data_IF_040114985553
#
_entry.id   IF_040114985553
#
_cell.length_a   1.000
_cell.length_b   1.000
_cell.length_c   1.000
_cell.angle_alpha   90.00
_cell.angle_beta   90.00
_cell.angle_gamma   90.00
#
_symmetry.space_group_name_H-M   'P 1'
#
loop_
_entity.id
_entity.type
_entity.pdbx_description
1 polymer ?
#
# COMPACT_ATOMS: atom_id res chain seq x y z
N UNK A 1 -2.65 -11.41 3.90
CA UNK A 1 -3.87 -11.42 4.89
C UNK A 1 -3.95 -12.83 5.31
N UNK A 2 -4.11 -13.24 6.26
CA UNK A 2 -5.38 -14.30 6.95
C UNK A 2 -5.86 -14.06 8.10
N UNK A 3 -6.58 -15.23 8.83
CA UNK A 3 -7.68 -15.14 9.70
C UNK A 3 -6.98 -14.46 11.01
N UNK A 4 -5.48 -14.83 11.43
CA UNK A 4 -4.73 -13.92 13.04
C UNK A 4 -4.44 -12.81 12.53
N UNK A 5 -3.90 -12.46 11.36
CA UNK A 5 -3.92 -10.99 11.20
C UNK A 5 -5.33 -10.11 11.25
N UNK A 6 -6.39 -10.42 11.08
CA UNK A 6 -7.51 -10.04 11.14
C UNK A 6 -8.11 -9.71 12.33
N UNK A 7 -8.04 -10.84 12.87
CA UNK A 7 -8.70 -10.94 14.66
C UNK A 7 -7.51 -10.03 15.01
N UNK A 8 -6.22 -9.32 14.92
CA UNK A 8 -5.38 -9.05 15.90
C UNK A 8 -5.97 -7.04 15.50
N UNK A 9 -6.19 -6.83 14.18
CA UNK A 9 -7.11 -5.80 13.76
C UNK A 9 -8.37 -5.57 14.27
N UNK A 10 -9.21 -6.74 14.73
CA UNK A 10 -10.51 -6.83 15.35
C UNK A 10 -10.31 -6.09 16.91
N UNK A 11 -9.37 -6.90 17.37
CA UNK A 11 -8.88 -6.76 18.74
C UNK A 11 -8.98 -5.07 18.79
N UNK A 12 -7.62 -4.12 17.63
CA UNK A 12 -7.36 -2.91 18.43
C UNK A 12 -8.58 -2.29 18.26
N UNK A 13 -10.17 -2.90 17.16
CA UNK A 13 -10.95 -1.88 16.77
C UNK A 13 -12.23 -2.23 18.17
N UNK A 14 -11.63 -3.30 18.66
CA UNK A 14 -12.53 -3.45 20.24
C UNK A 14 -12.33 -2.48 21.31
N UNK A 15 -10.98 -2.22 21.38
CA UNK A 15 -10.07 -1.68 22.22
C UNK A 15 -10.12 0.21 21.74
N UNK A 16 -9.79 0.67 20.84
CA UNK A 16 -10.31 1.39 19.92
C UNK A 16 -11.12 1.95 18.77
N UNK A 17 -12.36 2.24 18.73
CA UNK A 17 -13.58 2.11 18.11
C UNK A 17 -13.10 2.51 17.21
N UNK A 18 -13.51 2.13 15.74
CA UNK A 18 -13.75 2.97 14.20
C UNK A 18 -14.64 3.35 14.24
N UNK A 19 -15.73 4.01 15.34
CA UNK A 19 -16.90 4.84 15.44
C UNK A 19 -16.95 5.88 16.27
N UNK A 20 -17.48 6.88 16.41
CA UNK A 20 -17.51 7.98 17.20
C UNK A 20 -18.85 7.71 17.93
N UNK A 21 -19.33 7.98 19.34
CA UNK A 21 -20.27 8.52 19.79
C UNK A 21 -21.35 9.32 19.60
N UNK A 22 -22.48 9.69 20.00
CA UNK A 22 -22.84 10.97 19.82
C UNK A 22 -22.61 12.48 19.94
N UNK A 23 -21.63 11.65 20.73
CA UNK A 23 -20.87 13.49 21.10
C UNK A 23 -19.42 13.96 20.33
N UNK A 24 -19.41 13.00 19.03
CA UNK A 24 -18.35 12.83 18.12
C UNK A 24 -17.08 12.45 19.19
N UNK A 25 -16.68 11.75 20.11
CA UNK A 25 -15.46 11.06 20.54
C UNK A 25 -15.38 9.76 20.83
N UNK A 26 -13.97 9.19 20.56
CA UNK A 26 -13.16 8.06 20.80
C UNK A 26 -14.14 7.33 21.91
N UNK A 27 -14.50 5.72 21.61
CA UNK A 27 -14.97 4.56 22.85
C UNK A 27 -13.74 4.04 23.04
N UNK A 28 -12.28 3.82 24.44
CA UNK A 28 -11.63 3.46 24.39
C UNK A 28 -11.99 2.16 25.52
N UNK A 29 -11.57 1.02 25.23
CA UNK A 29 -11.34 -0.20 25.89
C UNK A 29 -10.83 -1.50 25.62
N UNK A 30 -9.76 -0.72 25.94
CA UNK A 30 -8.59 -1.22 25.48
C UNK A 30 -8.12 -2.67 26.73
N UNK A 31 -8.28 -2.11 28.02
CA UNK A 31 -8.42 -3.12 29.55
C UNK A 31 -6.77 -3.12 29.35
N UNK A 32 -6.00 -2.23 29.52
CA UNK A 32 -4.50 -2.23 29.52
C UNK A 32 -3.90 -3.23 28.44
N UNK A 33 -4.40 -3.39 27.00
CA UNK A 33 -3.88 -4.07 25.98
C UNK A 33 -2.48 -3.28 25.09
N UNK A 34 -3.00 -2.29 25.33
CA UNK A 34 -1.56 -1.88 24.97
C UNK A 34 -0.92 -1.02 26.00
N UNK A 35 -1.25 -1.15 27.08
CA UNK A 35 -0.43 -0.74 28.27
C UNK A 35 0.85 -0.75 28.53
N UNK A 36 1.81 -1.23 27.37
CA UNK A 36 3.70 -0.97 27.06
C UNK A 36 3.68 -0.59 25.98
N UNK A 37 2.54 0.01 25.09
CA UNK A 37 3.12 0.83 23.83
C UNK A 37 2.98 2.65 23.43
N UNK A 38 2.75 2.88 24.86
CA UNK A 38 2.64 4.24 25.07
C UNK A 38 4.17 5.35 24.80
N UNK A 39 4.48 6.77 24.56
CA UNK A 39 5.52 7.01 24.18
C UNK A 39 5.47 7.91 25.26
N UNK A 40 7.05 8.11 25.73
CA UNK A 40 6.36 9.31 27.25
C UNK A 40 7.68 10.29 26.34
N UNK A 41 7.17 11.61 26.98
CA UNK A 41 7.52 12.55 26.77
C UNK A 41 7.68 13.30 25.29
N UNK A 42 6.11 13.26 25.23
CA UNK A 42 5.82 13.25 23.84
C UNK A 42 5.85 15.25 23.64
N UNK A 43 6.92 15.85 22.89
CA UNK A 43 7.15 17.01 22.80
C UNK A 43 5.69 18.10 21.41
N UNK A 44 5.04 18.10 22.09
CA UNK A 44 3.56 19.20 21.15
C UNK A 44 4.07 20.30 20.45
N UNK A 45 5.43 21.20 20.76
CA UNK A 45 5.80 22.45 21.11
C UNK A 45 5.68 22.67 19.84
N UNK A 46 6.07 22.18 18.51
CA UNK A 46 6.11 22.86 17.09
C UNK A 46 4.86 24.10 16.90
N UNK A 47 5.57 25.14 16.83
CA UNK A 47 4.70 26.11 15.97
C UNK A 47 3.72 25.33 15.14
N UNK A 48 4.34 24.64 14.49
CA UNK A 48 3.86 24.07 13.12
C UNK A 48 2.07 23.13 13.14
N UNK A 49 2.04 22.88 14.47
CA UNK A 49 1.49 21.67 14.89
C UNK A 49 0.41 22.23 16.52
N UNK A 50 -0.40 23.44 16.16
CA UNK A 50 -1.04 23.78 17.59
C UNK A 50 -2.37 22.96 17.87
N UNK A 51 -2.41 22.31 18.41
CA UNK A 51 -3.51 21.08 18.28
C UNK A 51 -3.48 20.46 20.01
N UNK A 52 -4.43 20.70 20.68
CA UNK A 52 -4.54 20.08 22.02
C UNK A 52 -5.37 18.87 21.85
N UNK A 53 -4.55 17.93 22.00
CA UNK A 53 -5.84 16.89 21.77
C UNK A 53 -4.94 15.07 22.48
N UNK A 54 -3.96 15.41 23.27
CA UNK A 54 -3.16 14.63 23.94
C UNK A 54 -3.38 12.72 24.19
N UNK A 55 -4.73 12.95 24.82
CA UNK A 55 -5.17 11.76 25.30
C UNK A 55 -5.35 10.55 24.09
N UNK A 56 -6.61 10.66 23.21
CA UNK A 56 -6.80 10.36 22.23
C UNK A 56 -5.37 10.05 21.00
N UNK A 57 -4.49 11.08 21.00
CA UNK A 57 -3.25 10.24 20.25
C UNK A 57 -2.60 9.27 20.88
N UNK A 58 -2.37 9.26 21.87
CA UNK A 58 -1.54 8.58 22.88
C UNK A 58 -1.69 7.30 22.55
N UNK A 59 -3.60 6.91 22.53
CA UNK A 59 -4.22 5.56 22.25
C UNK A 59 -4.05 4.93 21.18
N UNK A 60 -4.64 5.72 20.03
CA UNK A 60 -4.20 5.35 19.08
C UNK A 60 -3.15 5.35 18.70
N UNK A 61 -2.06 5.74 19.02
CA UNK A 61 -0.48 5.72 18.90
C UNK A 61 0.03 4.37 19.64
N UNK A 62 -0.64 4.13 20.53
CA UNK A 62 -0.17 3.01 21.66
C UNK A 62 -1.23 1.39 20.52
N UNK A 63 -1.93 1.82 20.02
CA UNK A 63 -2.77 0.88 19.25
C UNK A 63 -1.95 0.44 17.72
N UNK A 64 -1.04 1.47 17.04
CA UNK A 64 -0.63 1.51 16.31
C UNK A 64 0.98 0.89 16.58
N UNK A 65 1.64 1.00 17.48
CA UNK A 65 2.77 0.30 18.05
C UNK A 65 2.15 -1.03 18.51
N UNK A 66 1.17 -1.36 19.15
CA UNK A 66 0.82 -2.73 18.84
C UNK A 66 0.95 -3.44 17.83
N UNK A 67 0.60 -3.15 16.77
CA UNK A 67 0.38 -3.69 15.45
C UNK A 67 1.37 -3.83 14.98
N UNK A 68 2.04 -2.72 15.06
CA UNK A 68 3.91 -3.02 14.67
C UNK A 68 4.33 -3.82 15.23
N UNK A 69 4.67 -3.88 16.68
CA UNK A 69 5.13 -5.27 17.56
C UNK A 69 4.24 -6.08 17.15
N UNK A 70 3.10 -6.28 17.07
CA UNK A 70 2.62 -7.97 16.85
C UNK A 70 3.06 -8.72 15.62
N UNK A 71 3.53 -7.44 14.43
CA UNK A 71 3.46 -8.12 13.23
C UNK A 71 4.85 -8.41 12.29
N UNK A 72 6.06 -7.19 12.74
CA UNK A 72 6.73 -7.34 12.50
C UNK A 72 8.09 -7.01 13.63
N UNK A 73 7.90 -6.99 14.74
CA UNK A 73 9.22 -7.00 15.77
C UNK A 73 9.85 -8.19 15.59
N UNK A 74 9.53 -9.08 15.13
CA UNK A 74 10.30 -10.70 14.91
C UNK A 74 10.59 -10.79 13.85
N UNK A 75 10.38 -10.13 13.08
CA UNK A 75 10.96 -10.45 11.54
C UNK A 75 11.76 -10.93 10.93
N UNK A 76 12.76 -10.76 12.16
CA UNK A 76 14.03 -11.51 12.05
C UNK A 76 14.59 -12.98 12.78
N UNK A 77 13.23 -13.44 12.99
CA UNK A 77 13.26 -14.90 13.92
C UNK A 77 13.08 -15.91 12.77
N UNK A 78 13.45 -17.00 13.21
CA UNK A 78 12.90 -18.42 12.36
C UNK A 78 12.45 -19.57 13.56
N UNK A 79 11.01 -19.71 13.40
CA UNK A 79 9.90 -19.43 11.63
C UNK A 79 9.67 -17.72 12.59
N UNK A 80 10.05 -17.02 11.82
CA UNK A 80 9.12 -15.68 11.45
C UNK A 80 7.51 -15.86 11.46
N UNK A 81 6.89 -15.57 12.46
CA UNK A 81 5.53 -15.19 12.27
C UNK A 81 5.45 -14.06 11.34
N UNK A 82 5.92 -12.80 11.60
CA UNK A 82 5.67 -11.45 10.66
C UNK A 82 6.53 -11.91 9.19
N UNK A 83 6.48 -13.00 8.72
CA UNK A 83 7.21 -13.36 7.55
C UNK A 83 6.64 -12.38 6.42
N UNK A 84 7.96 -11.12 6.19
CA UNK A 84 7.72 -10.25 4.88
C UNK A 84 6.89 -9.69 4.09
N UNK A 85 5.26 -9.78 5.29
CA UNK A 85 4.45 -9.23 4.60
C UNK A 85 4.50 -7.79 4.80
N UNK A 86 5.37 -7.41 3.89
CA UNK A 86 4.96 -5.47 3.81
C UNK A 86 4.17 -5.01 3.78
N UNK A 87 3.17 -5.30 2.54
CA UNK A 87 1.79 -5.52 2.78
C UNK A 87 1.01 -5.22 3.91
N UNK A 88 1.15 -5.50 4.79
CA UNK A 88 0.41 -5.34 6.16
C UNK A 88 0.57 -4.29 6.54
N UNK A 89 1.61 -2.82 6.15
CA UNK A 89 1.84 -2.26 6.96
C UNK A 89 1.07 -1.24 6.11
N UNK A 90 0.81 -1.45 4.76
CA UNK A 90 -0.67 -1.02 4.16
C UNK A 90 -1.47 -0.56 4.96
N UNK A 91 -2.23 -1.72 5.59
CA UNK A 91 -3.26 -1.97 6.00
C UNK A 91 -3.12 -1.59 7.55
N UNK A 92 -1.85 -1.04 8.18
CA UNK A 92 -2.20 -0.45 9.44
C UNK A 92 -1.98 0.95 9.13
N UNK A 93 -1.20 1.32 8.25
CA UNK A 93 -1.45 2.61 7.75
C UNK A 93 -2.23 3.08 7.53
N UNK A 94 -3.33 2.65 6.82
CA UNK A 94 -5.11 2.72 6.09
C UNK A 94 -5.58 3.24 7.62
N UNK A 95 -5.66 1.85 8.05
CA UNK A 95 -6.46 2.23 9.83
C UNK A 95 -5.80 3.61 10.13
N UNK A 96 -4.62 3.72 10.32
CA UNK A 96 -4.13 4.91 11.47
C UNK A 96 -4.49 6.08 10.86
N UNK A 97 -4.23 6.08 9.24
CA UNK A 97 -5.19 7.16 8.54
C UNK A 97 -6.31 7.45 8.67
N UNK A 98 -7.37 6.29 8.78
CA UNK A 98 -8.69 6.46 9.29
C UNK A 98 -9.45 6.82 10.55
N UNK A 99 -8.66 6.43 11.43
CA UNK A 99 -9.03 6.77 12.77
C UNK A 99 -8.76 8.28 12.99
N UNK A 100 -7.51 8.57 12.64
CA UNK A 100 -7.28 10.26 12.49
C UNK A 100 -7.85 10.83 11.88
N UNK A 101 -8.43 10.79 10.86
CA UNK A 101 -9.15 11.48 10.03
C UNK A 101 -10.35 11.31 9.94
N UNK A 102 -10.97 10.06 11.39
CA UNK A 102 -12.76 10.14 11.62
C UNK A 102 -13.24 11.35 12.45
N UNK A 103 -12.34 11.19 13.29
CA UNK A 103 -12.98 12.54 14.13
C UNK A 103 -11.94 14.36 13.88
N UNK A 104 -10.78 14.23 13.70
CA UNK A 104 -10.20 14.86 12.88
C UNK A 104 -10.03 15.40 11.56
N UNK A 105 -10.56 15.16 10.89
CA UNK A 105 -10.58 15.51 9.35
C UNK A 105 -10.75 16.89 9.07
N UNK A 106 -11.10 17.69 9.68
CA UNK A 106 -11.70 19.32 9.59
C UNK A 106 -10.10 19.73 10.58
N UNK A 107 -9.23 19.30 10.46
CA UNK A 107 -7.69 19.92 10.99
C UNK A 107 -7.27 19.92 10.29
N UNK A 108 -6.25 20.96 9.82
CA UNK A 108 -5.06 21.33 8.94
C UNK A 108 -3.62 20.26 9.15
N UNK A 109 -3.59 19.22 8.31
CA UNK A 109 -1.95 18.95 8.58
C UNK A 109 -2.12 17.21 9.65
N UNK A 110 -3.36 17.88 9.89
CA UNK A 110 -3.76 16.09 10.89
C UNK A 110 -2.33 15.29 11.62
N UNK A 111 -2.58 14.86 10.07
CA UNK A 111 -1.49 13.12 9.84
C UNK A 111 -0.15 13.81 10.00
N UNK A 112 0.42 14.92 9.60
CA UNK A 112 1.67 15.72 9.21
C UNK A 112 2.24 15.93 10.70
N UNK A 113 0.95 15.99 11.77
CA UNK A 113 1.60 16.70 13.35
C UNK A 113 1.28 15.42 13.91
N UNK A 114 1.01 14.13 13.73
CA UNK A 114 0.42 13.08 14.66
C UNK A 114 1.79 12.56 13.98
N UNK A 115 2.58 12.19 12.74
CA UNK A 115 3.93 11.55 12.52
C UNK A 115 5.28 12.46 13.12
N UNK A 116 5.15 14.08 13.19
CA UNK A 116 5.84 14.45 13.64
C UNK A 116 6.25 14.20 15.35
N UNK A 117 5.20 14.27 16.15
CA UNK A 117 4.52 14.21 17.48
C UNK A 117 5.05 13.09 17.94
N UNK A 118 4.73 11.82 17.60
CA UNK A 118 4.46 10.43 17.55
C UNK A 118 5.89 9.30 17.13
N UNK A 119 6.03 9.30 15.40
CA UNK A 119 6.64 8.90 14.98
C UNK A 119 7.82 9.03 15.21
N UNK A 120 8.17 10.53 14.59
CA UNK A 120 9.37 11.15 15.29
C UNK A 120 10.14 10.95 16.21
N UNK A 121 9.62 11.67 17.69
CA UNK A 121 10.00 11.82 18.70
C UNK A 121 10.05 10.93 19.44
N UNK A 122 8.92 9.72 19.40
CA UNK A 122 8.71 8.34 20.68
C UNK A 122 9.98 7.53 19.96
N UNK A 123 10.81 7.39 21.12
CA UNK A 123 12.00 6.19 21.07
C UNK A 123 11.38 4.80 20.82
N UNK A 124 10.33 4.61 20.42
CA UNK A 124 9.43 3.38 20.34
C UNK A 124 10.00 3.01 18.87
N UNK A 125 9.58 3.78 17.96
CA UNK A 125 9.38 3.63 16.66
C UNK A 125 11.01 4.22 15.91
N UNK A 126 12.13 4.67 16.86
CA UNK A 126 13.12 4.79 16.51
C UNK A 126 14.52 3.47 17.04
N UNK A 127 13.10 2.33 17.85
CA UNK A 127 13.88 1.11 18.51
C UNK A 127 14.36 0.64 17.28
N UNK A 128 15.64 -0.03 17.14
CA UNK A 128 16.26 -0.91 16.26
C UNK A 128 15.59 -2.09 16.49
N UNK A 129 15.45 -2.82 14.89
CA UNK A 129 14.66 -4.05 15.16
C UNK A 129 15.73 -5.16 14.73
N UNK A 130 16.23 -5.77 14.74
CA UNK A 130 17.03 -7.13 14.54
C UNK A 130 16.65 -8.02 13.75
N UNK A 131 17.62 -8.59 12.35
CA UNK A 131 16.89 -8.82 11.67
C UNK A 131 15.85 -9.06 10.65
N UNK A 132 15.43 -8.00 10.24
CA UNK A 132 14.59 -7.39 9.33
C UNK A 132 15.34 -6.81 8.44
N UNK A 133 14.82 -7.27 6.38
CA UNK A 133 15.81 -6.82 5.61
C UNK A 133 15.51 -6.18 5.13
N UNK A 134 16.14 -4.50 5.08
CA UNK A 134 15.34 -3.35 4.26
C UNK A 134 14.73 -2.30 5.14
N UNK A 135 15.02 -2.38 6.38
CA UNK A 135 14.15 -1.29 7.22
C UNK A 135 15.35 -1.77 8.73
N UNK A 136 15.75 -0.76 9.50
CA UNK A 136 16.23 -0.73 10.78
C UNK A 136 15.54 -0.30 11.78
N UNK A 137 14.36 0.00 11.90
CA UNK A 137 13.44 0.31 12.78
C UNK A 137 11.61 0.96 12.23
N UNK A 138 10.72 0.45 13.02
CA UNK A 138 9.54 0.57 12.60
C UNK A 138 9.55 2.58 11.77
N UNK A 139 10.14 3.11 12.15
CA UNK A 139 10.21 5.09 11.13
C UNK A 139 10.30 4.51 10.34
N UNK A 140 11.71 3.94 9.87
CA UNK A 140 11.84 3.82 8.44
C UNK A 140 11.06 2.61 7.70
N UNK A 141 10.53 1.86 8.12
CA UNK A 141 9.72 1.12 7.71
C UNK A 141 7.97 1.98 7.14
N UNK A 142 7.65 3.02 8.44
CA UNK A 142 6.40 3.72 7.98
C UNK A 142 6.82 5.00 6.65
N UNK A 143 8.02 5.55 6.76
CA UNK A 143 8.42 6.12 5.92
C UNK A 143 8.02 5.80 3.69
N UNK A 144 9.01 4.46 4.59
CA UNK A 144 8.41 3.69 3.12
C UNK A 144 6.76 4.05 2.20
N UNK A 145 6.19 3.69 3.57
CA UNK A 145 4.33 3.53 3.19
C UNK A 145 3.95 4.85 3.11
N UNK A 146 4.98 5.91 3.09
CA UNK A 146 4.44 7.42 4.12
C UNK A 146 3.51 7.96 2.65
N UNK A 147 3.13 7.22 1.52
CA UNK A 147 1.99 8.10 0.54
C UNK A 147 0.74 7.23 0.71
N UNK A 148 0.55 5.89 1.82
CA UNK A 148 -0.45 5.73 2.17
C UNK A 148 -1.30 6.14 3.42
N UNK A 149 0.02 6.59 4.20
CA UNK A 149 -0.31 7.26 5.77
C UNK A 149 -0.99 8.74 5.36
N UNK A 150 -0.56 9.23 4.42
CA UNK A 150 -1.14 10.39 3.56
C UNK A 150 -2.07 10.47 2.36
N UNK A 151 -2.91 9.55 2.59
CA UNK A 151 -3.78 9.37 1.62
C UNK A 151 -4.89 10.38 1.31
N UNK A 152 -6.06 10.87 0.61
CA UNK A 152 -6.34 11.62 1.01
C UNK A 152 -7.77 11.36 1.87
N UNK A 153 -8.52 12.24 2.27
CA UNK A 153 -9.00 12.02 3.44
C UNK A 153 -10.62 11.55 2.83
N UNK A 154 -11.05 12.07 2.10
CA UNK A 154 -12.03 11.37 1.48
C UNK A 154 -11.89 9.66 0.54
N UNK A 155 -10.64 9.27 0.42
CA UNK A 155 -10.42 8.31 0.43
C UNK A 155 -9.99 7.17 0.87
N UNK A 156 -9.72 7.57 2.07
CA UNK A 156 -9.33 6.46 3.15
C UNK A 156 -10.24 5.70 3.81
N UNK A 157 -11.70 6.28 3.89
CA UNK A 157 -12.75 5.73 4.30
C UNK A 157 -12.78 4.46 3.75
N UNK A 158 -12.83 5.08 1.96
CA UNK A 158 -13.27 3.51 1.27
C UNK A 158 -12.28 2.83 1.62
N UNK A 159 -10.56 2.96 1.65
CA UNK A 159 -10.01 1.96 1.45
C UNK A 159 -10.03 1.19 3.06
N UNK A 160 -10.25 1.62 3.77
CA UNK A 160 -10.24 1.06 4.92
C UNK A 160 -11.78 0.66 5.46
N UNK A 161 -12.67 0.92 4.52
CA UNK A 161 -14.19 -0.19 4.31
C UNK A 161 -13.89 -1.43 3.78
N UNK A 162 -13.08 -1.49 2.21
CA UNK A 162 -12.74 -2.45 1.80
C UNK A 162 -11.92 -3.56 2.63
N UNK A 163 -10.61 -2.73 3.13
CA UNK A 163 -9.86 -3.37 4.03
C UNK A 163 -10.74 -4.15 4.90
N UNK A 164 -11.60 -3.14 5.89
CA UNK A 164 -12.52 -4.10 6.80
C UNK A 164 -13.32 -5.33 6.60
N UNK A 165 -13.93 -5.19 5.35
CA UNK A 165 -14.69 -6.16 4.73
C UNK A 165 -13.97 -7.29 4.04
N UNK A 166 -12.67 -7.61 3.56
CA UNK A 166 -12.55 -8.45 3.74
C UNK A 166 -11.52 -9.01 4.91
N UNK A 167 -11.65 -8.19 6.05
CA UNK A 167 -11.15 -8.80 7.45
C UNK A 167 -11.78 -9.64 8.06
N UNK A 168 -13.57 -9.15 7.37
CA UNK A 168 -14.76 -9.74 8.13
C UNK A 168 -15.11 -11.26 7.26
N UNK A 169 -14.48 -11.49 5.73
CA UNK A 169 -14.07 -12.65 4.99
C UNK A 169 -13.66 -13.71 5.81
N UNK A 170 -12.22 -13.61 6.23
CA UNK A 170 -11.25 -14.34 7.23
C UNK A 170 -11.35 -14.94 8.35
N UNK A 171 -12.52 -13.81 8.95
CA UNK A 171 -12.73 -14.05 10.07
C UNK A 171 -13.90 -15.13 10.42
N UNK A 172 -15.06 -14.77 9.23
CA UNK A 172 -16.15 -15.61 9.13
C UNK A 172 -16.11 -17.03 8.88
N UNK A 173 -14.84 -17.24 7.59
CA UNK A 173 -14.51 -18.47 6.96
C UNK A 173 -14.17 -19.55 8.57
N UNK A 174 -14.18 -20.83 8.36
CA UNK A 174 -13.54 -21.77 8.59
C UNK A 174 -14.09 -22.47 8.09
N UNK A 175 -13.00 -23.90 8.06
CA UNK A 175 -12.60 -24.97 7.16
C UNK A 175 -13.96 -26.07 7.33
N UNK A 176 -14.11 -26.27 8.85
CA UNK A 176 -14.81 -26.57 8.94
C UNK A 176 -16.38 -26.40 9.36
N UNK A 177 -16.61 -25.33 8.27
CA UNK A 177 -18.25 -25.13 8.37
C UNK A 177 -18.72 -25.64 7.84
N UNK A 178 -19.76 -25.95 8.12
CA UNK A 178 -21.17 -26.78 7.22
C UNK A 178 -22.00 -25.88 5.97
N UNK A 179 -21.82 -25.10 6.22
CA UNK A 179 -22.42 -24.02 5.21
C UNK A 179 -21.51 -22.38 4.63
N UNK A 180 -21.38 -22.53 3.32
CA UNK A 180 -20.41 -20.97 3.56
C UNK A 180 -21.43 -19.86 2.44
N UNK A 181 -22.88 -20.17 3.00
CA UNK A 181 -23.42 -18.71 2.24
C UNK A 181 -23.08 -17.56 3.09
N UNK A 182 -22.50 -17.21 4.26
CA UNK A 182 -22.83 -16.07 4.83
C UNK A 182 -21.49 -15.41 3.87
N UNK A 183 -20.29 -16.45 3.75
CA UNK A 183 -19.27 -16.25 3.41
C UNK A 183 -19.57 -15.48 2.01
N UNK A 184 -20.03 -15.75 1.04
CA UNK A 184 -20.13 -15.83 -0.31
C UNK A 184 -21.11 -13.94 -0.33
N UNK A 185 -21.78 -14.20 0.56
CA UNK A 185 -23.23 -12.91 0.46
C UNK A 185 -21.30 -11.71 1.12
N UNK A 186 -21.07 -11.83 2.23
CA UNK A 186 -19.53 -11.04 2.60
C UNK A 186 -18.68 -10.44 1.57
N UNK A 187 -18.45 -11.27 0.49
CA UNK A 187 -17.63 -11.67 -0.68
C UNK A 187 -18.20 -10.88 -1.93
N UNK A 188 -19.41 -10.85 -1.89
CA UNK A 188 -20.02 -10.21 -2.75
C UNK A 188 -20.00 -8.69 -2.37
N UNK A 189 -20.28 -8.48 -0.87
CA UNK A 189 -20.21 -7.39 -0.69
C UNK A 189 -18.90 -6.21 -0.81
N UNK A 190 -17.50 -7.12 -0.31
CA UNK A 190 -16.12 -6.94 -0.71
C UNK A 190 -16.00 -6.78 -2.00
N UNK A 191 -16.63 -7.62 -2.71
CA UNK A 191 -16.35 -7.64 -4.26
C UNK A 191 -16.98 -5.92 -5.31
N UNK A 192 -17.56 -5.82 -4.36
CA UNK A 192 -18.60 -4.22 -4.76
C UNK A 192 -18.00 -3.05 -4.08
N UNK A 193 -17.33 -2.91 -3.25
CA UNK A 193 -16.68 -2.10 -2.47
C UNK A 193 -15.23 -2.52 -3.23
N UNK A 194 -14.53 -3.31 -3.54
CA UNK A 194 -13.17 -2.73 -4.74
C UNK A 194 -13.73 -2.66 -6.18
N UNK A 195 -14.86 -2.75 -6.89
CA UNK A 195 -14.73 -2.19 -7.59
C UNK A 195 -15.36 -0.73 -7.66
N UNK A 196 -16.08 -0.29 -6.77
CA UNK A 196 -16.11 1.30 -6.60
C UNK A 196 -14.49 2.06 -6.36
N UNK A 197 -13.87 1.57 -5.19
CA UNK A 197 -12.47 1.67 -4.99
C UNK A 197 -11.81 1.63 -6.49
N UNK A 198 -11.92 0.61 -7.66
CA UNK A 198 -11.47 0.29 -8.73
C UNK A 198 -11.26 1.16 -9.25
N UNK A 199 -12.68 2.05 -9.72
CA UNK A 199 -12.93 2.93 -10.75
C UNK A 199 -12.54 4.27 -10.61
N UNK A 200 -12.21 4.33 -9.15
CA UNK A 200 -12.16 5.65 -8.45
C UNK A 200 -10.58 5.77 -8.93
N UNK A 201 -9.76 4.83 -9.09
CA UNK A 201 -7.93 4.78 -8.31
C UNK A 201 -7.13 3.87 -9.47
N UNK A 202 -8.01 3.72 -10.61
CA UNK A 202 -7.13 2.70 -11.04
C UNK A 202 -5.87 3.28 -11.92
N UNK A 203 -5.76 4.37 -11.88
CA UNK A 203 -4.54 5.25 -13.05
C UNK A 203 -3.06 4.42 -12.39
N UNK A 204 -2.30 4.03 -13.17
CA UNK A 204 -0.78 3.40 -13.00
C UNK A 204 0.14 3.84 -11.82
N UNK A 205 -0.16 5.21 -11.72
CA UNK A 205 1.29 6.21 -11.41
C UNK A 205 0.40 6.27 -9.48
N UNK A 206 -0.07 6.05 -9.13
CA UNK A 206 -0.76 6.55 -7.63
C UNK A 206 -0.38 5.18 -6.77
N UNK A 207 0.41 5.63 -5.29
CA UNK A 207 0.68 4.97 -3.78
C UNK A 207 -0.71 3.92 -4.07
N UNK A 208 -1.48 4.66 -4.36
CA UNK A 208 -3.21 3.53 -3.90
C UNK A 208 -3.21 2.60 -4.82
N UNK A 209 -2.82 2.48 -6.12
CA UNK A 209 -2.91 1.58 -7.10
C UNK A 209 -1.96 0.08 -6.34
N UNK A 210 -0.77 0.38 -5.49
CA UNK A 210 -0.37 -0.90 -4.26
C UNK A 210 -1.15 -1.18 -3.76
N UNK A 211 -2.15 -0.38 -2.47
CA UNK A 211 -3.10 -1.03 -2.00
C UNK A 211 -4.70 -1.52 -2.36
N UNK A 212 -4.71 -0.75 -3.82
CA UNK A 212 -5.37 -2.19 -4.85
C UNK A 212 -5.38 -3.52 -4.91
N UNK A 213 -3.34 -3.68 -5.32
CA UNK A 213 -2.95 -4.86 -5.70
C UNK A 213 -3.01 -5.53 -4.40
N UNK A 214 -2.83 -4.70 -3.09
CA UNK A 214 -2.60 -5.46 -2.08
C UNK A 214 -3.78 -6.21 -1.54
N UNK A 215 -4.95 -5.96 -1.91
CA UNK A 215 -6.41 -5.83 -1.11
C UNK A 215 -7.23 -6.94 -2.53
N UNK A 216 -6.66 -6.85 -3.43
CA UNK A 216 -7.03 -7.62 -4.60
C UNK A 216 -5.95 -9.10 -4.47
N UNK A 217 -4.68 -9.23 -4.36
CA UNK A 217 -4.04 -10.37 -3.45
C UNK A 217 -4.31 -11.16 -2.60
N UNK A 218 -4.70 -10.42 -1.70
CA UNK A 218 -4.97 -10.91 -0.74
C UNK A 218 -6.68 -11.47 -0.66
N UNK A 219 -7.54 -11.18 -1.48
CA UNK A 219 -8.81 -11.84 -1.71
C UNK A 219 -8.56 -13.03 -2.46
N UNK A 220 -8.32 -12.82 -3.67
CA UNK A 220 -7.17 -14.36 -4.03
C UNK A 220 -6.68 -15.41 -3.53
N UNK A 221 -6.38 -14.73 -2.49
CA UNK A 221 -5.60 -16.17 -1.10
C UNK A 221 -6.90 -16.23 -0.39
N UNK A 222 -7.46 -15.60 -0.52
CA UNK A 222 -8.85 -16.02 0.50
C UNK A 222 -10.12 -16.89 -0.25
N UNK A 223 -9.66 -16.79 -2.03
CA UNK A 223 -10.52 -17.38 -2.38
C UNK A 223 -9.91 -18.95 -2.77
N UNK A 224 -8.55 -18.56 -2.78
CA UNK A 224 -8.17 -20.16 -3.50
C UNK A 224 -8.15 -20.99 -1.96
N UNK A 225 -7.87 -20.63 -0.63
CA UNK A 225 -7.97 -21.75 0.24
C UNK A 225 -9.89 -21.78 0.78
N UNK A 226 -10.55 -21.05 -0.15
CA UNK A 226 -11.92 -21.20 0.23
C UNK A 226 -12.35 -22.24 -0.53
N UNK A 227 -11.78 -22.42 -1.61
CA UNK A 227 -11.60 -23.57 -2.70
C UNK A 227 -11.21 -24.72 -2.21
N UNK A 228 -10.34 -24.53 -1.80
CA UNK A 228 -9.71 -25.77 -1.03
C UNK A 228 -10.71 -26.78 0.07
N UNK A 229 -11.75 -26.06 0.27
CA UNK A 229 -12.46 -26.59 1.57
C UNK A 229 -14.22 -27.06 0.58
N UNK A 230 -14.00 -28.32 1.01
CA UNK A 230 -15.38 -29.16 0.23
C UNK A 230 -16.56 -28.47 0.54
N UNK A 231 -16.68 -27.77 1.62
CA UNK A 231 -17.94 -27.56 2.63
C UNK A 231 -18.43 -26.18 1.77
N UNK A 232 -17.63 -25.85 0.20
CA UNK A 232 -18.20 -24.37 0.15
C UNK A 232 -18.68 -24.72 -1.28
N UNK A 233 -18.71 -25.83 -2.06
CA UNK A 233 -18.90 -25.96 -3.62
C UNK A 233 -19.91 -25.12 -3.86
N UNK A 234 -20.89 -25.56 -2.97
CA UNK A 234 -21.92 -25.00 -3.82
C UNK A 234 -22.88 -23.54 -3.67
N UNK A 235 -21.29 -22.34 -3.14
CA UNK A 235 -21.64 -21.02 -2.96
C UNK A 235 -20.23 -20.27 -3.52
N UNK A 236 -20.53 -20.43 -4.78
CA UNK A 236 -18.92 -19.75 -5.54
C UNK A 236 -18.68 -18.59 -5.42
N UNK A 237 -17.56 -18.36 -5.17
CA UNK A 237 -17.05 -16.39 -4.87
C UNK A 237 -16.70 -15.93 -5.89
N UNK A 238 -17.49 -14.70 -5.65
CA UNK A 238 -17.63 -13.92 -6.92
C UNK A 238 -15.96 -12.95 -7.51
N UNK A 239 -16.13 -13.70 -8.83
CA UNK A 239 -13.67 -12.77 -9.16
C UNK A 239 -13.87 -11.55 -9.40
N UNK A 240 -12.78 -10.89 -8.96
CA UNK A 240 -12.20 -9.38 -9.53
C UNK A 240 -11.79 -9.50 -11.52
N UNK A 241 -12.72 -8.67 -11.92
CA UNK A 241 -12.22 -8.50 -13.11
C UNK A 241 -10.33 -8.29 -13.26
N UNK A 242 -9.36 -9.23 -14.18
CA UNK A 242 -8.07 -9.34 -13.65
C UNK A 242 -7.47 -8.30 -15.07
N UNK A 243 -8.28 -8.08 -15.64
CA UNK A 243 -7.83 -7.86 -17.09
C UNK A 243 -7.03 -6.46 -17.33
N UNK A 244 -7.86 -5.65 -16.13
CA UNK A 244 -7.47 -4.21 -16.56
C UNK A 244 -6.47 -3.99 -14.93
N UNK A 245 -6.55 -5.00 -13.79
CA UNK A 245 -5.49 -4.95 -12.76
C UNK A 245 -3.79 -5.35 -13.14
N UNK A 246 -3.72 -6.64 -13.93
CA UNK A 246 -2.84 -6.70 -14.39
C UNK A 246 -1.81 -6.32 -14.52
N UNK A 247 -2.20 -5.11 -15.07
CA UNK A 247 -1.06 -4.03 -15.99
C UNK A 247 -0.77 -3.08 -14.73
N UNK A 248 -1.47 -2.77 -13.75
CA UNK A 248 -0.77 -2.25 -12.42
C UNK A 248 0.05 -2.64 -11.96
N UNK A 249 -0.29 -3.93 -11.37
CA UNK A 249 0.09 -4.63 -10.47
C UNK A 249 1.18 -5.52 -10.73
N UNK A 250 1.11 -5.58 -11.96
CA UNK A 250 2.79 -6.32 -12.79
C UNK A 250 3.69 -5.46 -13.23
N UNK A 251 3.41 -4.37 -13.33
CA UNK A 251 4.40 -3.20 -13.52
C UNK A 251 5.28 -2.69 -12.29
N UNK A 252 5.08 -2.87 -11.11
CA UNK A 252 5.21 -2.39 -9.93
C UNK A 252 6.04 -3.84 -9.44
N UNK A 253 5.84 -4.75 -9.99
CA UNK A 253 6.84 -5.86 -9.52
C UNK A 253 8.17 -5.63 -10.07
N UNK A 254 7.63 -5.19 -11.33
CA UNK A 254 9.32 -5.03 -12.71
C UNK A 254 10.27 -4.06 -11.98
N UNK A 255 9.22 -3.06 -11.23
CA UNK A 255 10.57 -1.46 -11.03
C UNK A 255 11.39 -2.24 -9.92
N UNK A 256 11.45 -3.22 -9.63
CA UNK A 256 12.38 -3.30 -8.42
C UNK A 256 13.67 -4.40 -8.55
N UNK A 257 13.82 -4.34 -10.09
CA UNK A 257 15.49 -5.14 -10.22
C UNK A 257 16.31 -4.08 -10.48
N UNK A 258 16.74 -3.35 -9.74
CA UNK A 258 18.51 -2.89 -9.70
C UNK A 258 19.27 -2.55 -8.06
N UNK A 259 19.13 -3.56 -7.31
CA UNK A 259 19.74 -3.89 -6.02
C UNK A 259 20.45 -5.61 -6.57
N UNK A 260 21.50 -5.40 -6.60
CA UNK A 260 22.13 -6.64 -7.08
C UNK A 260 22.19 -7.39 -5.61
N UNK A 261 21.40 -8.72 -5.73
CA UNK A 261 21.80 -9.82 -4.73
C UNK A 261 20.63 -10.36 -4.46
N UNK A 262 19.53 -10.70 -5.30
CA UNK A 262 18.03 -11.26 -5.41
C UNK A 262 18.20 -12.38 -6.54
N UNK A 263 18.76 -13.90 -6.41
CA UNK A 263 17.88 -14.82 -7.06
C UNK A 263 17.29 -15.57 -5.87
N UNK A 264 16.83 -16.71 -6.08
CA UNK A 264 16.30 -17.57 -5.31
C UNK A 264 14.94 -17.40 -5.18
N UNK A 265 13.66 -18.31 -5.54
CA UNK A 265 12.22 -18.97 -4.82
C UNK A 265 11.51 -17.70 -4.83
N UNK A 266 10.30 -17.51 -5.51
CA UNK A 266 9.32 -17.62 -5.72
C UNK A 266 8.85 -19.03 -6.07
N UNK A 267 8.03 -19.54 -4.96
CA UNK A 267 7.24 -20.78 -5.26
C UNK A 267 6.10 -20.68 -6.32
N UNK A 268 6.00 -20.87 -7.37
CA UNK A 268 5.11 -21.72 -8.26
C UNK A 268 3.94 -21.12 -8.53
N UNK A 269 4.17 -20.35 -9.38
CA UNK A 269 3.09 -19.57 -10.34
C UNK A 269 3.40 -19.65 -11.71
N UNK A 270 2.67 -20.55 -12.66
CA UNK A 270 2.70 -21.65 -13.53
C UNK A 270 3.62 -20.39 -14.83
N UNK A 271 4.58 -20.82 -15.10
CA UNK A 271 5.87 -20.90 -15.83
C UNK A 271 5.12 -20.32 -17.23
N UNK A 272 4.32 -21.12 -17.74
CA UNK A 272 3.77 -20.66 -19.38
C UNK A 272 3.38 -19.05 -19.32
N UNK A 273 2.32 -18.13 -18.35
CA UNK A 273 2.34 -17.17 -18.88
C UNK A 273 3.62 -16.82 -18.29
N UNK A 274 4.61 -16.10 -17.54
CA UNK A 274 5.77 -15.71 -17.10
C UNK A 274 6.60 -16.00 -18.44
N UNK A 275 6.55 -16.72 -19.49
CA UNK A 275 7.26 -17.38 -20.59
C UNK A 275 6.99 -16.16 -22.03
N UNK A 276 5.38 -15.89 -22.31
CA UNK A 276 4.64 -15.24 -23.05
C UNK A 276 4.79 -13.35 -22.66
N UNK A 277 5.07 -13.00 -21.26
CA UNK A 277 5.18 -12.38 -21.22
C UNK A 277 6.97 -11.54 -20.99
N UNK A 278 7.68 -12.03 -20.71
CA UNK A 278 8.67 -12.31 -21.38
C UNK A 278 9.51 -11.57 -22.35
N UNK A 279 8.67 -12.39 -23.55
CA UNK A 279 8.98 -11.99 -24.93
C UNK A 279 8.23 -11.11 -25.40
N UNK A 280 6.87 -10.48 -25.30
CA UNK A 280 6.25 -9.24 -25.09
C UNK A 280 6.78 -8.40 -24.83
N UNK A 281 7.34 -8.08 -23.60
CA UNK A 281 8.42 -7.05 -23.03
C UNK A 281 9.33 -6.75 -23.64
N UNK A 282 10.54 -7.63 -24.22
CA UNK A 282 11.68 -7.59 -25.10
C UNK A 282 10.43 -6.98 -26.62
N UNK A 283 9.85 -7.23 -26.90
CA UNK A 283 9.56 -6.84 -28.31
C UNK A 283 9.06 -5.10 -27.98
N UNK A 284 8.45 -5.42 -26.97
CA UNK A 284 8.52 -3.40 -26.73
C UNK A 284 9.50 -2.41 -26.48
N UNK A 285 10.35 -3.12 -25.49
CA UNK A 285 11.91 -2.11 -25.17
C UNK A 285 12.55 -2.29 -26.95
N UNK A 286 12.49 -3.55 -27.80
CA UNK A 286 13.36 -2.95 -28.38
C UNK A 286 12.43 -2.02 -29.48
N UNK A 287 11.18 -1.92 -29.63
CA UNK A 287 10.39 -1.43 -30.64
C UNK A 287 10.63 0.41 -30.36
N UNK A 288 10.76 0.49 -29.11
CA UNK A 288 10.94 2.02 -28.07
C UNK A 288 12.43 2.46 -28.36
N UNK A 289 13.48 2.03 -28.64
CA UNK A 289 14.35 2.30 -28.74
C UNK A 289 14.48 2.91 -30.31
N UNK A 290 13.46 1.61 -31.16
CA UNK A 290 13.95 2.07 -32.86
C UNK A 290 13.16 3.92 -32.74
N UNK A 291 12.26 3.85 -31.80
CA UNK A 291 11.14 5.26 -32.33
C UNK A 291 11.81 5.95 -31.80
N UNK A 292 12.97 6.30 -30.52
CA UNK A 292 13.76 7.04 -30.27
C UNK A 292 14.76 7.79 -31.26
N UNK A 293 15.65 6.69 -31.64
CA UNK A 293 16.86 7.00 -32.83
C UNK A 293 15.86 7.87 -33.79
N UNK A 294 15.01 7.43 -34.62
CA UNK A 294 14.53 8.11 -35.48
C UNK A 294 13.87 9.32 -35.50
N UNK A 295 13.84 10.14 -34.20
CA UNK A 295 13.34 10.90 -33.50
C UNK A 295 14.78 11.42 -33.84
N UNK A 296 15.17 11.36 -32.63
CA UNK A 296 16.87 12.08 -32.79
C UNK A 296 17.61 12.27 -34.15
N UNK A 297 17.63 11.09 -35.05
CA UNK A 297 17.80 11.28 -36.31
C UNK A 297 17.02 12.73 -37.12
N UNK A 298 15.89 13.24 -36.73
CA UNK A 298 15.14 13.45 -37.79
C UNK A 298 15.80 15.03 -37.21
N UNK A 299 15.65 15.00 -36.08
CA UNK A 299 16.06 16.42 -35.03
C UNK A 299 17.31 17.07 -35.73
N UNK A 300 18.36 15.90 -35.87
CA UNK A 300 19.95 16.69 -36.39
C UNK A 300 19.70 16.50 -37.27
N UNK A 301 19.14 16.05 -38.06
CA UNK A 301 18.89 16.12 -40.10
C UNK A 301 18.47 17.11 -40.03
N UNK A 302 16.89 18.02 -39.81
CA UNK A 302 16.94 18.90 -39.26
C UNK A 302 17.70 20.44 -39.16
N UNK A 303 18.83 20.12 -38.09
CA UNK A 303 19.52 21.48 -37.48
C UNK A 303 20.69 21.14 -38.68
N UNK A 304 21.00 20.32 -38.97
CA UNK A 304 22.00 20.24 -39.90
C UNK A 304 21.91 20.56 -40.88
N UNK A 305 20.96 20.67 -41.59
CA UNK A 305 20.48 21.28 -42.92
C UNK A 305 20.32 22.98 -43.23
N UNK A 306 20.07 23.13 -41.92
CA UNK A 306 19.39 24.78 -41.83
C UNK A 306 21.09 25.37 -41.19
N UNK A 307 22.24 24.12 -40.96
CA UNK A 307 23.27 24.98 -40.67
C UNK A 307 24.29 25.27 -41.80
N UNK A 308 23.77 24.12 -42.52
CA UNK A 308 24.52 24.46 -44.46
C UNK A 308 24.06 25.32 -45.15
N UNK A 309 22.81 25.79 -44.55
CA UNK A 309 21.75 27.21 -45.80
C UNK A 309 22.85 27.85 -45.05
N UNK A 310 22.56 28.33 -44.09
CA UNK A 310 23.52 29.66 -43.54
C UNK A 310 24.78 29.60 -43.80
N UNK A 311 25.39 28.96 -43.97
CA UNK A 311 26.81 29.03 -44.32
C UNK A 311 26.90 29.37 -45.78
N UNK A 312 26.44 28.77 -46.78
CA UNK A 312 26.04 28.64 -48.21
C UNK A 312 25.69 30.16 -48.49
N UNK A 313 24.76 30.95 -47.84
CA UNK A 313 24.48 32.13 -47.97
C UNK A 313 25.29 33.15 -47.89
N UNK A 314 26.17 32.72 -46.63
CA UNK A 314 26.76 33.81 -45.62
C UNK A 314 28.32 33.77 -46.96
N UNK A 315 28.48 32.87 -47.59
CA UNK A 315 29.67 32.78 -48.71
C UNK A 315 29.08 33.52 -50.10
N UNK A 316 28.33 33.05 -50.44
CA UNK A 316 27.43 33.75 -51.23
C UNK A 316 27.72 35.39 -51.29
N UNK A 317 27.08 35.90 -50.50
CA UNK A 317 27.12 37.17 -49.69
C UNK A 317 28.46 38.25 -50.14
N UNK A 318 29.24 36.95 -49.31
CA UNK A 318 30.68 37.55 -49.48
C UNK A 318 31.70 37.45 -50.72
N UNK A 319 31.27 36.53 -52.06
CA UNK A 319 32.02 36.92 -52.88
C UNK A 319 31.56 37.74 -54.35
N UNK A 320 30.13 38.60 -54.11
CA UNK A 320 29.59 39.29 -54.53
C UNK A 320 29.80 40.58 -53.43
N UNK A 321 30.47 40.91 -52.57
CA UNK A 321 31.09 42.04 -51.91
C UNK A 321 32.70 42.85 -53.03
N UNK A 322 33.37 41.67 -53.69
CA UNK A 322 34.27 41.93 -54.11
C UNK A 322 34.47 41.63 -55.75
#
# INVERSE_FOLDING_TARGET
MNKTVCKKFQDVRNAISDQLDSKRNYQFNDNNKFSNNYCDDIDFSNGFCNIDFKSDFDKINAGCLYLLDEFIKDCGVDPSTAKNNINIVDYIMIWLNYIINLKYSEESNIITCFYIAYMNDCDKYNKKINGCTGYKDYKELLDKKNDVLNMDSNDVPKFYKAFKSLCELYTEFDENMSNCTKCSEKAEEFVKQYQELYKDHNTKDSSYSKVLCTLSNDYDNFKKKYNESKCCESSPLPTIEKEKILEICAEQNSKKTNVPGYDELSGEISEAALSELSLVSKLFIVLSIFGAITIFLGISYKYSLFGFRKRVQKHLRKKLKK
#
